data_IF_957027412171
#
_entry.id   IF_957027412171
#
_cell.length_a   1.000
_cell.length_b   1.000
_cell.length_c   1.000
_cell.angle_alpha   90.00
_cell.angle_beta   90.00
_cell.angle_gamma   90.00
#
_symmetry.space_group_name_H-M   'P 1'
#
loop_
_entity.id
_entity.type
_entity.pdbx_description
1 polymer ?
#
# COMPACT_ATOMS: atom_id res chain seq x y z
N UNK A 1 -22.95 -46.16 -3.02
CA UNK A 1 -21.14 -45.72 -3.16
C UNK A 1 -22.05 -44.28 -4.33
N UNK A 2 -21.99 -43.20 -3.68
CA UNK A 2 -22.39 -42.33 -3.79
C UNK A 2 -21.33 -41.04 -3.94
N UNK A 3 -20.71 -40.70 -5.37
CA UNK A 3 -19.48 -39.55 -5.44
C UNK A 3 -20.45 -38.36 -4.68
N UNK A 4 -19.70 -37.91 -3.28
CA UNK A 4 -19.78 -36.17 -3.29
C UNK A 4 -19.36 -35.72 -4.15
N UNK A 5 -20.35 -35.24 -4.91
CA UNK A 5 -20.05 -33.88 -5.93
C UNK A 5 -19.10 -32.98 -5.28
N UNK A 6 -17.94 -32.49 -5.34
CA UNK A 6 -16.99 -31.37 -4.53
C UNK A 6 -17.57 -30.57 -4.76
N UNK A 7 -18.23 -29.89 -4.36
CA UNK A 7 -18.02 -28.49 -4.56
C UNK A 7 -17.40 -27.60 -4.50
N UNK A 8 -17.15 -27.12 -5.44
CA UNK A 8 -16.09 -25.47 -5.51
C UNK A 8 -16.21 -24.39 -4.62
N UNK A 9 -15.19 -24.83 -4.46
CA UNK A 9 -14.99 -23.89 -2.59
C UNK A 9 -14.90 -22.39 -3.83
N UNK A 10 -16.24 -21.17 -4.04
CA UNK A 10 -16.48 -20.69 -4.27
C UNK A 10 -16.38 -19.87 -3.35
N UNK A 11 -15.39 -18.52 -3.00
CA UNK A 11 -15.24 -17.61 -1.96
C UNK A 11 -15.84 -16.50 -2.66
N UNK A 12 -16.52 -16.09 -1.87
CA UNK A 12 -18.24 -14.96 -2.30
C UNK A 12 -17.04 -13.89 -2.24
N UNK A 13 -16.83 -13.51 -2.88
CA UNK A 13 -15.83 -12.35 -2.91
C UNK A 13 -17.15 -11.28 -3.33
N UNK A 14 -17.10 -9.68 -2.62
CA UNK A 14 -18.18 -8.96 -2.62
C UNK A 14 -17.07 -7.90 -3.84
N UNK A 15 -17.67 -7.82 -4.90
CA UNK A 15 -17.25 -6.82 -6.20
C UNK A 15 -16.79 -7.01 -6.63
N UNK A 16 -17.23 -8.35 -8.13
CA UNK A 16 -16.46 -8.80 -9.27
C UNK A 16 -15.67 -7.76 -10.38
N UNK A 17 -14.92 -7.56 -10.49
CA UNK A 17 -14.45 -6.48 -11.88
C UNK A 17 -13.23 -7.63 -12.59
N UNK A 18 -13.06 -8.87 -12.85
CA UNK A 18 -11.92 -9.55 -13.22
C UNK A 18 -12.23 -11.14 -13.78
N UNK A 19 -11.05 -10.96 -14.75
CA UNK A 19 -11.19 -12.60 -15.93
C UNK A 19 -10.52 -13.94 -14.31
N UNK A 20 -11.75 -14.35 -14.41
CA UNK A 20 -11.68 -15.95 -13.74
C UNK A 20 -10.98 -16.98 -14.50
N UNK A 21 -10.34 -17.88 -14.20
CA UNK A 21 -9.81 -19.29 -14.55
C UNK A 21 -10.86 -20.26 -13.53
N UNK A 22 -11.69 -20.48 -14.91
CA UNK A 22 -13.26 -21.61 -14.35
C UNK A 22 -12.80 -22.55 -15.56
N UNK A 23 -12.55 -24.02 -14.59
CA UNK A 23 -12.31 -25.28 -15.37
C UNK A 23 -11.87 -25.47 -16.65
N UNK A 24 -10.71 -24.83 -16.17
CA UNK A 24 -9.40 -24.55 -17.61
C UNK A 24 -9.88 -23.64 -18.92
N UNK A 25 -11.14 -22.71 -18.42
CA UNK A 25 -11.03 -21.77 -19.52
C UNK A 25 -11.54 -20.52 -18.65
N UNK A 26 -10.86 -19.37 -19.79
CA UNK A 26 -10.47 -17.97 -18.73
C UNK A 26 -12.31 -17.40 -18.72
N UNK A 27 -12.84 -16.85 -17.94
CA UNK A 27 -14.13 -16.40 -17.96
C UNK A 27 -13.85 -15.07 -17.38
N UNK A 28 -14.31 -13.90 -18.22
CA UNK A 28 -14.33 -12.71 -17.73
C UNK A 28 -15.25 -12.53 -17.03
N UNK A 29 -15.44 -12.08 -15.64
CA UNK A 29 -16.81 -12.00 -14.58
C UNK A 29 -16.61 -10.06 -14.28
N UNK A 30 -17.55 -9.29 -14.62
CA UNK A 30 -17.62 -8.45 -14.36
C UNK A 30 -18.55 -7.76 -13.66
N UNK A 31 -18.32 -7.13 -12.78
CA UNK A 31 -18.69 -6.29 -11.46
C UNK A 31 -18.37 -4.80 -11.65
N UNK A 32 -18.68 -4.00 -10.85
CA UNK A 32 -18.12 -2.29 -10.74
C UNK A 32 -16.64 -2.51 -10.43
N UNK A 33 -16.10 -1.77 -11.77
CA UNK A 33 -15.00 -1.55 -11.56
C UNK A 33 -14.55 -0.56 -10.21
N UNK A 34 -13.05 -0.41 -9.47
CA UNK A 34 -13.49 0.42 -8.17
C UNK A 34 -13.05 1.55 -9.66
N UNK A 35 -13.56 2.90 -8.91
CA UNK A 35 -13.60 4.05 -10.18
C UNK A 35 -12.53 4.75 -10.34
N UNK A 36 -11.32 3.94 -9.96
CA UNK A 36 -10.09 4.64 -9.51
C UNK A 36 -8.75 3.78 -10.04
N UNK A 37 -8.99 2.33 -10.68
CA UNK A 37 -7.83 1.51 -11.63
C UNK A 37 -8.08 2.13 -13.15
N UNK A 38 -7.11 3.04 -13.55
CA UNK A 38 -7.43 3.34 -14.86
C UNK A 38 -6.57 2.45 -15.79
N UNK A 39 -7.36 1.98 -16.49
CA UNK A 39 -6.94 0.68 -17.68
C UNK A 39 -8.31 0.04 -18.05
N UNK A 40 -8.31 -0.09 -19.51
CA UNK A 40 -8.91 -0.56 -20.58
C UNK A 40 -8.87 -2.70 -20.31
N UNK A 41 -8.01 -2.79 -18.98
CA UNK A 41 -7.96 -4.27 -18.93
C UNK A 41 -8.44 -4.25 -17.76
N UNK A 42 -9.16 -5.52 -17.76
CA UNK A 42 -9.21 -6.23 -16.19
C UNK A 42 -7.73 -6.55 -15.24
N UNK A 43 -8.46 -5.57 -14.25
CA UNK A 43 -6.84 -6.14 -13.30
C UNK A 43 -6.91 -7.86 -12.84
N UNK A 44 -5.78 -8.58 -12.68
CA UNK A 44 -5.53 -9.82 -12.43
C UNK A 44 -5.42 -10.02 -10.92
N UNK A 45 -6.35 -11.20 -10.58
CA UNK A 45 -6.92 -11.25 -9.24
C UNK A 45 -5.18 -11.12 -8.20
N UNK A 46 -3.92 -11.81 -8.48
CA UNK A 46 -2.88 -11.10 -7.36
C UNK A 46 -2.70 -9.61 -7.64
N UNK A 47 -2.62 -8.93 -8.64
CA UNK A 47 -3.07 -7.01 -8.54
C UNK A 47 -3.89 -7.05 -7.49
N UNK A 48 -5.36 -7.72 -7.65
CA UNK A 48 -6.11 -6.77 -6.79
C UNK A 48 -5.92 -7.07 -5.29
N UNK A 49 -5.40 -8.71 -4.68
CA UNK A 49 -4.98 -8.93 -3.49
C UNK A 49 -3.73 -7.95 -2.99
N UNK A 50 -2.51 -7.71 -3.53
CA UNK A 50 -1.57 -6.80 -3.69
C UNK A 50 -2.09 -5.48 -3.43
N UNK A 51 -3.21 -4.85 -3.92
CA UNK A 51 -4.25 -3.29 -3.43
C UNK A 51 -4.76 -3.58 -2.31
N UNK A 52 -5.68 -4.53 -2.21
CA UNK A 52 -6.72 -4.75 -0.54
C UNK A 52 -5.77 -4.54 0.11
N UNK A 53 -4.08 -5.64 0.45
CA UNK A 53 -3.33 -5.80 0.94
C UNK A 53 -2.98 -4.35 1.30
N UNK A 54 -2.61 -3.26 0.33
CA UNK A 54 -1.91 -1.92 0.52
C UNK A 54 -2.72 -1.22 1.69
N UNK A 55 -4.00 -1.25 0.92
CA UNK A 55 -5.26 -0.20 1.67
C UNK A 55 -5.77 -0.63 2.81
N UNK A 56 -5.32 -1.60 2.94
CA UNK A 56 -5.55 -2.50 4.65
C UNK A 56 -4.31 -2.34 5.47
N UNK A 57 -2.67 -2.51 5.02
CA UNK A 57 -1.80 -1.66 5.33
C UNK A 57 -1.73 -0.27 5.94
N UNK A 58 -0.93 0.01 6.74
CA UNK A 58 -0.85 1.29 7.55
C UNK A 58 0.26 2.01 6.71
N UNK A 59 0.19 3.16 6.38
CA UNK A 59 0.51 3.87 5.26
C UNK A 59 2.21 4.01 5.82
N UNK A 60 3.26 4.56 4.92
CA UNK A 60 4.64 4.05 4.88
C UNK A 60 4.85 5.16 6.47
N UNK A 61 4.28 6.68 5.95
CA UNK A 61 4.44 7.97 7.47
C UNK A 61 3.95 6.79 8.44
N UNK A 62 3.38 6.87 8.50
CA UNK A 62 2.24 6.30 10.35
C UNK A 62 3.19 5.25 10.36
N UNK A 63 3.33 4.16 9.88
CA UNK A 63 4.53 2.98 10.27
C UNK A 63 5.45 3.64 11.02
N UNK A 64 6.29 4.66 10.06
CA UNK A 64 7.82 5.08 10.12
C UNK A 64 7.27 5.98 11.22
N UNK A 65 6.99 6.96 11.76
CA UNK A 65 6.20 7.28 13.18
C UNK A 65 5.89 5.89 14.47
N UNK A 66 5.17 5.23 14.06
CA UNK A 66 5.27 4.13 15.21
C UNK A 66 6.80 3.58 15.91
N UNK A 67 7.63 3.33 14.70
CA UNK A 67 9.07 2.67 15.23
C UNK A 67 9.67 4.00 15.92
N UNK A 68 10.08 5.27 15.12
CA UNK A 68 10.58 6.04 16.07
C UNK A 68 10.19 6.65 17.31
N UNK A 69 8.83 6.41 17.64
CA UNK A 69 8.19 6.35 19.13
C UNK A 69 8.19 5.78 19.88
N UNK A 70 8.31 3.83 19.18
CA UNK A 70 8.73 3.10 20.23
C UNK A 70 10.12 2.80 20.58
N UNK A 71 11.24 3.31 19.94
CA UNK A 71 12.53 3.86 19.68
C UNK A 71 13.27 4.91 21.13
N UNK A 72 12.08 5.69 21.00
CA UNK A 72 12.03 6.77 21.90
C UNK A 72 11.39 6.51 23.45
N UNK A 73 9.99 6.16 23.03
CA UNK A 73 9.52 5.72 24.08
C UNK A 73 9.55 4.43 25.08
N UNK A 74 10.24 3.31 24.35
CA UNK A 74 10.60 2.15 25.46
C UNK A 74 11.59 2.16 25.11
N UNK A 75 12.73 3.01 25.14
CA UNK A 75 13.96 3.19 25.12
C UNK A 75 15.02 1.79 24.34
N UNK A 76 14.29 1.76 23.17
CA UNK A 76 15.02 0.49 22.70
C UNK A 76 16.82 1.66 21.94
N UNK A 77 17.54 0.78 22.34
CA UNK A 77 18.99 1.86 21.91
C UNK A 77 19.55 1.66 20.66
N UNK A 78 19.05 0.47 20.11
CA UNK A 78 19.06 0.12 18.37
C UNK A 78 17.67 -0.18 17.40
N UNK A 79 17.74 -0.16 15.88
CA UNK A 79 16.73 -0.42 15.18
C UNK A 79 17.10 -2.60 15.75
N UNK A 80 17.87 -2.66 15.81
CA UNK A 80 18.24 -4.40 15.98
C UNK A 80 17.35 -4.78 17.19
N UNK A 81 17.78 -3.67 17.99
CA UNK A 81 16.41 -4.20 19.32
C UNK A 81 15.64 -4.38 19.53
N UNK A 82 14.50 -2.78 18.89
CA UNK A 82 13.26 -2.75 18.22
C UNK A 82 12.96 -4.07 17.24
N UNK A 83 13.89 -4.42 16.07
CA UNK A 83 13.44 -5.41 15.49
C UNK A 83 12.97 -6.82 15.95
N UNK A 84 13.83 -7.11 17.18
CA UNK A 84 14.06 -8.33 17.50
C UNK A 84 12.61 -8.46 18.64
N UNK A 85 12.47 -7.81 19.69
CA UNK A 85 11.07 -7.58 19.97
C UNK A 85 9.53 -7.66 19.37
N UNK A 86 9.74 -6.96 18.11
CA UNK A 86 8.67 -7.03 17.52
C UNK A 86 8.50 -8.07 16.51
N UNK A 87 9.27 -8.91 16.30
CA UNK A 87 9.82 -10.20 15.12
C UNK A 87 9.89 -9.87 13.71
N UNK A 88 10.03 -8.49 13.56
CA UNK A 88 10.69 -8.27 12.24
C UNK A 88 11.97 -7.63 11.60
N UNK A 89 12.22 -7.52 10.28
CA UNK A 89 13.70 -7.87 9.83
C UNK A 89 13.78 -6.64 10.14
N UNK A 90 15.35 -5.98 10.62
CA UNK A 90 15.67 -4.92 10.85
C UNK A 90 16.51 -4.11 9.90
N UNK A 91 16.24 -4.56 8.54
CA UNK A 91 16.43 -3.94 7.14
C UNK A 91 15.41 -3.47 6.68
N UNK A 92 14.37 -3.78 7.04
CA UNK A 92 13.01 -3.10 6.56
C UNK A 92 12.69 -2.33 7.83
N UNK A 93 12.70 -2.33 8.72
CA UNK A 93 12.57 -1.37 10.23
C UNK A 93 13.66 0.04 9.51
N UNK A 94 14.71 -0.26 9.33
CA UNK A 94 15.94 0.76 8.80
C UNK A 94 15.29 1.48 7.47
N UNK A 95 14.71 0.55 6.56
CA UNK A 95 14.29 1.41 5.47
C UNK A 95 13.07 2.22 5.43
N UNK A 96 11.65 1.50 6.36
CA UNK A 96 11.39 1.90 6.38
C UNK A 96 11.51 3.43 7.09
N UNK A 97 12.13 3.82 8.43
CA UNK A 97 12.45 5.06 8.77
C UNK A 97 13.17 5.92 8.07
N UNK A 98 14.04 5.62 7.09
CA UNK A 98 14.45 6.36 5.85
C UNK A 98 13.30 7.60 5.30
N UNK A 99 12.13 7.14 5.47
CA UNK A 99 10.85 7.92 4.93
C UNK A 99 10.83 9.40 5.96
N UNK A 100 11.04 9.17 6.65
CA UNK A 100 11.39 10.50 8.26
C UNK A 100 12.77 11.01 7.68
N UNK A 101 13.14 11.20 6.87
CA UNK A 101 14.42 11.78 6.38
C UNK A 101 13.99 13.32 5.20
N UNK A 102 12.48 12.76 4.84
CA UNK A 102 11.83 13.92 4.02
C UNK A 102 11.47 15.10 4.69
N UNK A 103 11.63 16.38 4.22
CA UNK A 103 10.65 17.53 4.70
C UNK A 103 9.56 17.69 5.45
N UNK A 104 9.57 18.00 6.61
CA UNK A 104 7.91 17.95 7.59
C UNK A 104 7.15 18.58 6.75
N UNK A 105 7.12 19.24 5.98
CA UNK A 105 6.07 19.92 4.77
C UNK A 105 5.11 18.84 4.17
N UNK A 106 6.30 17.72 4.06
CA UNK A 106 5.83 16.81 2.64
C UNK A 106 5.11 15.70 3.74
N UNK A 107 6.49 15.62 4.76
CA UNK A 107 5.25 14.50 5.97
C UNK A 107 4.08 14.97 6.62
N UNK A 108 4.07 16.41 6.75
CA UNK A 108 1.97 16.59 7.12
C UNK A 108 1.55 16.61 5.99
N UNK A 109 1.76 16.91 4.62
CA UNK A 109 0.88 16.87 3.56
C UNK A 109 0.33 15.79 3.32
N UNK A 110 1.43 14.58 3.28
CA UNK A 110 1.46 13.13 3.46
C UNK A 110 0.32 12.29 4.45
N UNK A 111 0.53 12.86 6.06
CA UNK A 111 -0.25 13.10 6.90
C UNK A 111 -1.71 13.38 6.98
N UNK A 112 -2.09 14.76 6.62
CA UNK A 112 -3.29 15.19 6.15
C UNK A 112 -3.98 14.44 4.82
N UNK A 113 -3.43 13.75 4.05
CA UNK A 113 -4.18 13.02 3.06
C UNK A 113 -4.04 11.75 3.49
N UNK A 114 -3.40 11.24 4.93
CA UNK A 114 -3.73 9.82 5.15
C UNK A 114 -4.59 8.50 4.74
N UNK A 115 -5.91 9.44 4.82
CA UNK A 115 -7.29 8.95 4.16
C UNK A 115 -7.30 8.57 2.80
N UNK A 116 -6.72 9.37 1.96
CA UNK A 116 -7.08 9.50 0.98
C UNK A 116 -6.06 8.28 -0.28
N UNK A 117 -6.93 7.25 -0.79
CA UNK A 117 -6.83 6.03 -1.01
C UNK A 117 -5.82 6.77 -2.21
N UNK A 118 -5.96 7.47 -3.10
CA UNK A 118 -5.01 7.74 -4.21
C UNK A 118 -3.54 8.18 -4.06
N UNK A 119 -3.77 9.11 -2.90
CA UNK A 119 -2.31 9.72 -2.19
C UNK A 119 -1.62 8.29 -1.47
N UNK A 120 -2.23 6.98 -0.56
CA UNK A 120 -1.80 5.59 -0.37
C UNK A 120 -1.32 4.93 -1.30
N UNK A 121 -2.53 5.18 -2.86
CA UNK A 121 -1.68 4.19 -3.96
C UNK A 121 -0.80 4.40 -4.18
N UNK A 122 -0.18 6.07 -4.88
CA UNK A 122 0.99 6.85 -5.25
C UNK A 122 1.94 6.55 -4.79
N UNK A 123 1.98 7.35 -3.43
CA UNK A 123 3.06 7.42 -2.14
C UNK A 123 3.81 6.12 -1.50
N UNK A 124 3.70 4.94 -1.79
CA UNK A 124 4.64 3.74 -1.70
C UNK A 124 5.92 4.02 -0.97
N UNK A 125 5.93 3.01 0.04
CA UNK A 125 7.51 3.64 0.97
C UNK A 125 8.64 2.81 0.07
N UNK A 126 8.63 2.37 -1.36
CA UNK A 126 9.31 2.97 -2.33
C UNK A 126 9.30 4.21 -2.98
N UNK A 127 9.03 4.83 -2.93
CA UNK A 127 8.43 5.77 -4.09
C UNK A 127 8.57 7.16 -3.12
N UNK A 128 8.47 6.90 -1.43
CA UNK A 128 8.93 7.61 -0.28
C UNK A 128 10.38 8.12 0.05
N UNK A 129 11.04 6.92 -0.10
CA UNK A 129 12.90 6.33 -0.42
C UNK A 129 13.61 7.05 -1.44
N UNK A 130 12.89 6.67 -2.98
CA UNK A 130 13.24 7.48 -3.71
C UNK A 130 13.09 9.00 -3.72
N UNK A 131 12.63 9.38 -3.37
CA UNK A 131 12.62 11.17 -3.11
C UNK A 131 13.28 11.52 -2.36
N UNK A 132 13.46 10.79 -1.10
CA UNK A 132 14.61 10.98 -0.26
C UNK A 132 16.38 10.83 -0.87
N UNK A 133 16.18 9.97 -1.75
CA UNK A 133 17.26 9.50 -2.49
C UNK A 133 17.76 10.38 -3.34
N UNK A 134 16.62 10.69 -4.17
CA UNK A 134 16.87 11.85 -5.49
C UNK A 134 16.97 13.49 -5.27
N UNK A 135 17.08 13.64 -3.71
CA UNK A 135 16.92 15.35 -3.50
C UNK A 135 16.01 16.04 -4.23
N UNK A 136 15.36 15.31 -4.43
CA UNK A 136 13.92 16.55 -5.06
C UNK A 136 13.28 17.61 -4.28
N UNK A 137 13.35 18.53 -5.48
CA UNK A 137 12.45 19.80 -4.91
C UNK A 137 10.94 19.62 -4.06
N UNK A 138 11.51 20.61 -2.77
CA UNK A 138 10.22 20.12 -2.38
C UNK A 138 8.98 20.52 -2.77
N UNK A 139 9.17 21.66 -3.20
CA UNK A 139 7.71 22.47 -4.21
C UNK A 139 7.33 21.06 -5.46
N UNK A 140 8.23 20.42 -6.15
CA UNK A 140 7.79 19.49 -7.28
C UNK A 140 7.19 18.61 -6.43
N UNK A 141 7.55 17.76 -4.94
CA UNK A 141 6.57 16.59 -4.31
C UNK A 141 5.44 17.13 -3.96
N UNK A 142 5.15 18.53 -3.46
CA UNK A 142 3.82 18.78 -2.98
C UNK A 142 3.21 19.31 -3.64
N UNK A 143 3.85 19.66 -5.24
CA UNK A 143 2.89 19.70 -5.94
C UNK A 143 2.08 18.61 -7.00
N UNK A 144 3.21 17.55 -6.98
CA UNK A 144 2.65 15.76 -6.95
C UNK A 144 1.15 15.16 -6.10
N UNK A 145 1.85 15.48 -4.94
CA UNK A 145 0.85 15.13 -3.98
C UNK A 145 -0.61 15.97 -4.45
N UNK A 146 -0.72 17.26 -5.03
CA UNK A 146 -2.03 18.29 -4.76
C UNK A 146 -2.26 17.48 -6.13
N UNK A 147 -1.43 17.12 -7.28
CA UNK A 147 -1.95 16.48 -8.62
C UNK A 147 -2.82 14.91 -8.31
N UNK A 148 -1.81 14.51 -7.89
CA UNK A 148 -2.74 13.16 -7.32
C UNK A 148 -3.67 13.17 -6.74
N UNK A 149 -4.36 14.21 -5.76
CA UNK A 149 -5.75 14.75 -5.67
C UNK A 149 -6.43 14.72 -6.05
N UNK A 150 -5.73 16.22 -7.12
CA UNK A 150 -6.72 16.82 -8.24
C UNK A 150 -7.38 16.24 -9.45
N UNK A 151 -6.95 15.23 -9.62
CA UNK A 151 -6.80 14.35 -11.00
C UNK A 151 -8.31 13.63 -11.12
N UNK A 152 -8.98 14.12 -10.97
CA UNK A 152 -10.67 13.92 -10.95
C UNK A 152 -11.00 14.12 -12.68
N UNK A 153 -11.75 12.89 -13.52
CA UNK A 153 -12.02 13.31 -14.57
C UNK A 153 -13.67 14.09 -14.46
#
# INVERSE_FOLDING_TARGET
>A
MDEAAERPSYMVMIDQYFAVYQRRRRRLVSGEAPKRVNGNRPMHAREWRAYQNRMNDEPACERAERYRRMIQDNGYHSIRALARDIGEDHSRIARVLKVLDLPESILAALRDHSEDVRVRAHFTEKRLRQMVMKSRSEAAILREIAQVRSSHP
#
